data_IF_967219808468
#
_entry.id   IF_967219808468
#
_cell.length_a   1.000
_cell.length_b   1.000
_cell.length_c   1.000
_cell.angle_alpha   90.00
_cell.angle_beta   90.00
_cell.angle_gamma   90.00
#
_symmetry.space_group_name_H-M   'P 1'
#
loop_
_entity.id
_entity.type
_entity.pdbx_description
1 polymer ?
#
# COMPACT_ATOMS: atom_id res chain seq x y z
N UNK A 1 -13.59 -15.33 -24.24
CA UNK A 1 -14.30 -14.30 -24.08
C UNK A 1 -14.06 -13.38 -25.20
N UNK A 2 -15.40 -12.66 -25.89
CA UNK A 2 -15.30 -12.02 -27.36
C UNK A 2 -14.80 -10.62 -26.79
N UNK A 3 -14.31 -9.31 -27.15
CA UNK A 3 -14.73 -8.25 -26.27
C UNK A 3 -15.92 -7.45 -26.15
N UNK A 4 -17.14 -7.75 -27.04
CA UNK A 4 -18.82 -7.24 -26.93
C UNK A 4 -18.91 -7.69 -25.01
N UNK A 5 -18.54 -9.08 -24.71
CA UNK A 5 -19.10 -9.39 -23.39
C UNK A 5 -18.65 -8.63 -22.02
N UNK A 6 -17.59 -8.23 -22.10
CA UNK A 6 -16.64 -7.77 -21.37
C UNK A 6 -17.59 -6.43 -21.34
N UNK A 7 -17.96 -5.29 -22.34
CA UNK A 7 -18.67 -3.97 -21.73
C UNK A 7 -19.97 -4.44 -21.31
N UNK A 8 -20.64 -5.19 -21.68
CA UNK A 8 -21.90 -5.69 -21.22
C UNK A 8 -22.11 -6.14 -19.73
N UNK A 9 -20.71 -7.08 -19.55
CA UNK A 9 -20.36 -7.28 -17.90
C UNK A 9 -20.09 -6.31 -17.41
N UNK A 10 -19.07 -5.00 -17.81
CA UNK A 10 -18.72 -3.60 -17.29
C UNK A 10 -20.22 -3.02 -16.87
N UNK A 11 -20.59 -2.95 -17.78
CA UNK A 11 -21.90 -2.11 -18.01
C UNK A 11 -22.99 -2.59 -16.43
N UNK A 12 -23.24 -4.13 -16.37
CA UNK A 12 -24.04 -4.20 -15.28
C UNK A 12 -23.48 -4.70 -14.17
N UNK A 13 -21.93 -4.81 -13.76
CA UNK A 13 -21.93 -4.39 -12.72
C UNK A 13 -21.63 -2.71 -12.14
N UNK A 14 -21.78 -2.00 -13.23
CA UNK A 14 -21.22 -1.15 -12.47
C UNK A 14 -22.71 -0.63 -12.55
N UNK A 15 -23.87 -0.53 -13.14
CA UNK A 15 -25.10 -0.48 -12.72
C UNK A 15 -25.48 -1.00 -11.19
N UNK A 16 -25.11 -2.15 -10.89
CA UNK A 16 -25.14 -2.65 -9.40
C UNK A 16 -24.59 -1.81 -8.64
N UNK A 17 -23.43 -1.63 -9.03
CA UNK A 17 -22.31 -0.93 -7.88
C UNK A 17 -23.28 0.91 -7.55
N UNK A 18 -23.68 1.11 -8.64
CA UNK A 18 -24.40 2.47 -8.69
C UNK A 18 -25.91 2.25 -7.70
N UNK A 19 -26.36 1.07 -8.21
CA UNK A 19 -27.55 1.01 -7.36
C UNK A 19 -27.19 0.97 -5.65
N UNK A 20 -26.18 0.22 -5.68
CA UNK A 20 -25.22 -0.20 -3.58
C UNK A 20 -25.25 1.29 -3.43
N UNK A 21 -24.47 2.23 -4.24
CA UNK A 21 -24.00 3.58 -3.90
C UNK A 21 -25.50 4.66 -3.85
N UNK A 22 -26.48 4.37 -4.57
CA UNK A 22 -27.84 5.25 -4.01
C UNK A 22 -28.50 5.04 -2.62
N UNK A 23 -28.10 3.49 -2.13
CA UNK A 23 -28.57 3.22 -1.14
C UNK A 23 -27.71 2.94 0.37
N UNK A 24 -26.77 4.06 0.19
CA UNK A 24 -26.03 4.78 1.22
C UNK A 24 -26.30 5.91 1.71
N UNK A 25 -27.30 6.51 0.58
CA UNK A 25 -27.67 7.74 1.40
C UNK A 25 -27.55 9.31 0.37
N UNK A 26 -26.66 8.37 -1.22
CA UNK A 26 -26.11 9.49 -2.14
C UNK A 26 -26.89 10.91 -2.28
N UNK A 27 -26.57 12.04 -2.29
CA UNK A 27 -27.08 13.48 -2.76
C UNK A 27 -27.64 12.93 -4.38
N UNK A 28 -27.24 12.17 -5.31
CA UNK A 28 -27.56 11.65 -6.64
C UNK A 28 -28.85 11.07 -6.80
N UNK A 29 -29.90 10.97 -7.41
CA UNK A 29 -31.21 10.33 -7.80
C UNK A 29 -30.82 8.66 -7.97
N UNK A 30 -31.76 7.91 -7.70
CA UNK A 30 -31.32 6.44 -8.28
C UNK A 30 -31.13 6.53 -9.79
N UNK A 31 -31.56 7.19 -10.51
CA UNK A 31 -31.35 6.92 -12.17
C UNK A 31 -30.06 7.32 -12.25
N UNK A 32 -29.25 8.83 -11.84
CA UNK A 32 -28.26 9.28 -11.56
C UNK A 32 -26.79 8.48 -11.24
N UNK A 33 -27.26 7.51 -10.65
CA UNK A 33 -26.11 6.61 -9.51
C UNK A 33 -26.26 5.51 -10.70
N UNK A 34 -27.31 5.39 -10.76
CA UNK A 34 -27.48 4.15 -11.80
C UNK A 34 -26.83 4.43 -13.59
N UNK A 35 -26.77 5.22 -13.99
CA UNK A 35 -26.49 5.71 -15.04
C UNK A 35 -24.81 5.81 -15.19
N UNK A 36 -24.04 6.65 -14.06
CA UNK A 36 -23.07 7.27 -13.64
C UNK A 36 -22.06 5.67 -13.12
N UNK A 37 -22.63 4.69 -12.18
CA UNK A 37 -22.50 3.51 -12.29
C UNK A 37 -22.27 2.57 -13.99
N UNK A 38 -22.70 2.37 -14.66
CA UNK A 38 -22.95 1.63 -15.68
C UNK A 38 -22.13 2.57 -16.82
N UNK A 39 -21.83 4.10 -17.00
CA UNK A 39 -20.83 4.44 -17.89
C UNK A 39 -18.97 4.49 -17.25
N UNK A 40 -19.32 4.43 -15.55
CA UNK A 40 -18.39 4.09 -15.26
C UNK A 40 -17.99 2.52 -15.36
N UNK A 41 -18.55 1.85 -15.59
CA UNK A 41 -18.48 0.26 -15.76
C UNK A 41 -17.74 0.06 -17.02
N UNK A 42 -18.65 0.79 -18.04
CA UNK A 42 -17.93 0.50 -19.63
C UNK A 42 -16.62 1.25 -19.93
N UNK A 43 -16.36 2.91 -19.21
CA UNK A 43 -15.25 3.25 -18.92
C UNK A 43 -13.75 2.86 -18.50
N UNK A 44 -14.15 1.90 -17.73
CA UNK A 44 -13.16 1.48 -16.97
C UNK A 44 -12.97 -0.20 -17.84
N UNK A 45 -13.75 -0.79 -18.13
CA UNK A 45 -13.36 -1.95 -19.26
C UNK A 45 -12.45 -1.04 -20.58
N UNK A 46 -13.25 -0.24 -21.61
CA UNK A 46 -12.49 1.12 -21.97
C UNK A 46 -10.58 1.20 -21.95
N UNK A 47 -10.42 1.14 -20.74
CA UNK A 47 -9.65 1.48 -20.38
C UNK A 47 -8.38 0.52 -19.59
N UNK A 48 -9.12 -0.61 -19.08
CA UNK A 48 -8.45 -1.26 -18.31
C UNK A 48 -8.13 -2.53 -19.15
N UNK A 49 -9.39 -2.91 -19.89
CA UNK A 49 -8.74 -4.33 -20.64
C UNK A 49 -7.62 -5.29 -20.83
N UNK A 50 -6.74 -4.57 -21.53
CA UNK A 50 -5.55 -5.19 -21.58
C UNK A 50 -4.36 -5.13 -20.67
N UNK A 51 -5.19 -4.58 -19.49
CA UNK A 51 -4.67 -4.57 -17.92
C UNK A 51 -5.00 -5.39 -17.00
N UNK A 52 -5.90 -5.95 -17.24
CA UNK A 52 -6.87 -7.06 -16.09
C UNK A 52 -6.07 -8.42 -16.30
N UNK A 53 -4.76 -8.41 -15.98
CA UNK A 53 -3.96 -9.74 -16.35
C UNK A 53 -4.27 -10.97 -15.25
N UNK A 54 -4.91 -10.39 -13.86
CA UNK A 54 -4.65 -10.99 -12.96
C UNK A 54 -6.04 -10.61 -12.06
N UNK A 55 -6.77 -11.27 -11.06
CA UNK A 55 -7.58 -10.94 -10.39
C UNK A 55 -7.47 -9.26 -9.23
N UNK A 56 -6.15 -9.99 -8.91
CA UNK A 56 -4.96 -9.19 -8.15
C UNK A 56 -5.05 -7.64 -8.90
N UNK A 57 -4.22 -7.77 -9.91
CA UNK A 57 -4.45 -6.98 -10.95
C UNK A 57 -5.57 -6.26 -11.27
N UNK A 58 -6.39 -6.53 -11.38
CA UNK A 58 -8.05 -6.00 -11.72
C UNK A 58 -8.30 -5.79 -10.13
N UNK A 59 -8.31 -6.15 -9.19
CA UNK A 59 -8.77 -5.22 -7.67
C UNK A 59 -8.12 -3.88 -8.04
N UNK A 60 -6.52 -3.62 -7.88
CA UNK A 60 -6.02 -2.94 -7.47
C UNK A 60 -6.36 -1.44 -8.81
N UNK A 61 -6.41 -1.59 -10.22
CA UNK A 61 -6.82 -1.16 -11.18
C UNK A 61 -8.30 -0.62 -10.96
N UNK A 62 -9.33 -1.25 -10.03
CA UNK A 62 -10.62 -0.70 -10.10
C UNK A 62 -10.45 0.09 -8.94
N UNK A 63 -9.82 -0.15 -8.44
CA UNK A 63 -10.01 0.62 -6.69
C UNK A 63 -8.80 1.70 -6.97
N UNK A 64 -8.27 2.10 -7.68
CA UNK A 64 -7.27 3.00 -8.39
C UNK A 64 -8.40 3.96 -9.43
N UNK A 65 -9.05 3.14 -9.83
CA UNK A 65 -10.06 3.84 -10.81
C UNK A 65 -11.32 4.85 -10.18
N UNK A 66 -11.60 4.07 -8.95
CA UNK A 66 -12.84 4.57 -8.29
C UNK A 66 -12.60 5.43 -7.12
N UNK A 67 -11.03 5.62 -6.69
CA UNK A 67 -10.55 6.49 -6.37
C UNK A 67 -10.53 7.99 -7.29
N UNK A 68 -9.96 7.74 -8.41
CA UNK A 68 -10.02 8.76 -9.26
C UNK A 68 -11.48 9.46 -9.38
N UNK A 69 -12.22 8.40 -9.77
CA UNK A 69 -13.77 8.94 -10.19
C UNK A 69 -14.29 9.52 -9.06
N UNK A 70 -13.91 9.28 -7.92
CA UNK A 70 -13.97 10.09 -6.61
C UNK A 70 -13.62 11.44 -6.68
N UNK A 71 -12.59 11.77 -6.68
CA UNK A 71 -11.67 12.79 -7.00
C UNK A 71 -12.31 13.72 -7.87
N UNK A 72 -12.51 12.39 -9.55
CA UNK A 72 -13.29 13.91 -10.14
C UNK A 72 -14.71 14.48 -9.99
N UNK A 73 -15.92 13.58 -9.36
CA UNK A 73 -17.10 13.96 -9.37
C UNK A 73 -17.17 14.35 -7.78
N UNK A 74 -17.54 13.23 -7.29
CA UNK A 74 -18.19 13.90 -5.54
C UNK A 74 -16.79 15.00 -5.15
N UNK A 75 -15.49 14.95 -5.38
CA UNK A 75 -14.63 16.15 -4.38
C UNK A 75 -14.33 16.65 -5.67
N UNK A 76 -15.09 16.92 -7.22
CA UNK A 76 -14.44 17.39 -7.56
C UNK A 76 -15.83 18.65 -8.29
N UNK A 77 -16.16 17.66 -9.75
CA UNK A 77 -17.07 18.44 -10.24
C UNK A 77 -18.65 18.92 -9.29
N UNK A 78 -18.92 17.71 -8.35
CA UNK A 78 -20.49 18.15 -7.97
C UNK A 78 -20.04 20.01 -6.68
N UNK A 79 -19.29 19.58 -6.38
CA UNK A 79 -18.92 20.94 -5.28
C UNK A 79 -19.02 22.30 -6.01
N UNK A 80 -18.50 22.30 -7.21
CA UNK A 80 -18.01 23.46 -8.58
C UNK A 80 -19.77 23.89 -8.87
N UNK A 81 -20.34 22.73 -9.42
CA UNK A 81 -21.88 23.04 -9.88
C UNK A 81 -22.63 23.21 -8.62
N UNK A 82 -22.41 22.93 -7.58
CA UNK A 82 -23.57 23.38 -6.35
C UNK A 82 -22.94 24.63 -6.02
N UNK A 83 -21.84 25.40 -6.60
CA UNK A 83 -21.57 26.58 -6.10
C UNK A 83 -20.59 27.19 -5.15
N UNK A 84 -19.97 26.09 -4.56
CA UNK A 84 -18.96 25.87 -3.54
C UNK A 84 -18.11 26.88 -3.44
N UNK A 85 -17.56 28.37 -3.67
CA UNK A 85 -16.61 28.96 -3.49
C UNK A 85 -15.65 29.48 -2.48
N UNK A 86 -16.66 28.50 -0.73
CA UNK A 86 -16.09 29.37 -0.12
C UNK A 86 -15.36 28.27 0.84
N UNK A 87 -15.98 26.86 0.43
CA UNK A 87 -15.15 25.50 1.41
C UNK A 87 -13.42 25.03 0.86
N UNK A 88 -12.72 24.84 1.97
CA UNK A 88 -11.08 24.81 1.44
C UNK A 88 -11.57 23.29 0.51
N UNK A 89 -10.75 23.09 -0.52
CA UNK A 89 -10.80 21.70 -0.70
C UNK A 89 -10.51 20.81 -0.40
N UNK A 90 -9.40 20.56 0.78
CA UNK A 90 -9.68 19.19 1.85
C UNK A 90 -11.01 19.41 2.67
N UNK A 91 -12.19 20.14 2.90
CA UNK A 91 -13.18 20.53 3.75
C UNK A 91 -14.13 19.45 2.70
N UNK A 92 -14.13 20.03 1.55
CA UNK A 92 -14.84 19.86 0.43
C UNK A 92 -14.52 17.98 0.50
N UNK A 93 -13.34 17.90 0.08
CA UNK A 93 -12.77 16.03 0.24
C UNK A 93 -13.08 15.66 1.60
N UNK A 94 -13.42 15.77 2.77
CA UNK A 94 -13.44 15.52 4.18
C UNK A 94 -15.32 15.10 3.96
N UNK A 95 -16.14 16.24 3.58
CA UNK A 95 -17.48 16.36 3.00
C UNK A 95 -18.10 15.10 2.41
N UNK A 96 -17.23 14.68 1.53
CA UNK A 96 -17.65 13.20 0.77
C UNK A 96 -16.59 12.20 1.20
N UNK A 97 -16.15 12.08 2.42
CA UNK A 97 -15.32 10.98 2.77
C UNK A 97 -16.38 9.38 2.20
N UNK A 98 -17.71 9.61 2.93
CA UNK A 98 -18.43 8.37 2.90
C UNK A 98 -18.71 7.99 1.40
N UNK A 99 -18.64 9.09 0.21
CA UNK A 99 -18.75 8.64 -1.46
C UNK A 99 -17.10 7.69 -1.62
N UNK A 100 -16.37 8.51 -0.84
CA UNK A 100 -14.98 7.45 -1.23
C UNK A 100 -14.74 6.16 -0.60
N UNK A 101 -15.50 5.71 0.75
CA UNK A 101 -15.45 4.49 1.11
C UNK A 101 -16.75 3.71 -0.22
N UNK A 102 -17.74 4.57 -0.03
CA UNK A 102 -19.09 3.59 -1.42
C UNK A 102 -18.17 3.50 -2.78
N UNK A 103 -17.72 4.57 -3.44
CA UNK A 103 -16.81 3.62 -4.73
C UNK A 103 -16.02 2.76 -4.42
N UNK A 104 -14.76 3.19 -3.43
CA UNK A 104 -13.90 1.59 -3.42
C UNK A 104 -14.73 0.46 -3.09
N UNK A 105 -15.45 0.76 -2.44
CA UNK A 105 -16.42 -0.65 -2.13
C UNK A 105 -17.47 -1.57 -3.10
N UNK A 106 -18.23 -0.35 -3.95
CA UNK A 106 -19.27 -0.54 -4.64
C UNK A 106 -19.19 -0.73 -5.97
N UNK A 107 -18.03 0.47 -6.46
CA UNK A 107 -17.40 0.44 -8.07
C UNK A 107 -16.03 -0.47 -8.27
N UNK A 108 -15.15 -0.29 -7.20
CA UNK A 108 -13.68 -0.40 -7.21
C UNK A 108 -13.69 -2.24 -7.17
N UNK A 109 -14.17 -2.73 -5.91
CA UNK A 109 -14.18 -4.04 -5.81
C UNK A 109 -14.67 -4.94 -6.43
N UNK A 110 -16.18 -4.47 -6.78
CA UNK A 110 -17.11 -6.00 -7.84
C UNK A 110 -16.76 -5.53 -9.62
N UNK A 111 -16.22 -4.32 -9.89
CA UNK A 111 -15.63 -4.21 -11.34
C UNK A 111 -13.87 -4.96 -11.33
N UNK A 112 -13.48 -4.81 -10.25
CA UNK A 112 -12.37 -5.58 -10.66
C UNK A 112 -12.18 -7.13 -10.45
N UNK A 113 -12.75 -6.92 -9.68
CA UNK A 113 -13.12 -9.19 -9.22
C UNK A 113 -13.85 -9.43 -10.23
N UNK A 114 -15.19 -9.47 -10.47
CA UNK A 114 -16.09 -9.42 -11.41
C UNK A 114 -15.44 -9.78 -12.79
N UNK A 115 -14.58 -8.71 -13.17
CA UNK A 115 -13.83 -8.40 -15.03
C UNK A 115 -13.08 -9.16 -15.14
N UNK A 116 -12.22 -9.88 -13.64
CA UNK A 116 -10.71 -10.38 -14.15
C UNK A 116 -11.06 -11.63 -13.41
N UNK A 117 -11.81 -12.45 -12.97
CA UNK A 117 -12.15 -14.00 -12.59
C UNK A 117 -12.09 -14.26 -14.47
N UNK A 118 -11.34 -15.20 -14.54
CA UNK A 118 -10.87 -15.61 -16.14
C UNK A 118 -10.97 -17.55 -14.98
N UNK A 119 -12.50 -18.13 -15.91
CA UNK A 119 -12.31 -19.95 -15.26
C UNK A 119 -11.32 -19.93 -16.70
N UNK A 120 -10.31 -21.97 -15.83
CA UNK A 120 -10.53 -22.24 -14.93
C UNK A 120 -9.68 -21.25 -14.07
N UNK A 121 -10.30 -21.06 -12.78
CA UNK A 121 -9.05 -20.02 -11.87
C UNK A 121 -8.66 -21.44 -10.86
N UNK A 122 -7.42 -21.35 -11.17
CA UNK A 122 -6.80 -21.97 -10.47
C UNK A 122 -5.74 -22.02 -9.21
N UNK A 123 -6.84 -22.52 -8.03
CA UNK A 123 -6.89 -22.84 -6.80
C UNK A 123 -4.75 -23.95 -6.79
N UNK A 124 -3.89 -23.04 -6.65
CA UNK A 124 -2.68 -23.72 -6.20
C UNK A 124 -2.59 -23.82 -4.79
N UNK A 125 -2.71 -24.70 -4.24
CA UNK A 125 -2.50 -24.79 -2.40
C UNK A 125 -1.51 -24.05 -2.37
N UNK A 126 -0.20 -24.11 -3.16
CA UNK A 126 1.21 -23.05 -2.68
C UNK A 126 0.59 -22.14 -2.08
N UNK A 127 -0.20 -21.14 -2.95
CA UNK A 127 -0.63 -20.11 -2.47
C UNK A 127 -1.16 -19.53 -1.41
N UNK A 128 -2.35 -20.71 -1.07
CA UNK A 128 -2.93 -20.73 0.26
C UNK A 128 -2.01 -20.72 1.56
N UNK A 129 -1.45 -21.83 1.37
CA UNK A 129 -0.36 -22.25 2.47
C UNK A 129 0.66 -20.70 2.68
N UNK A 130 1.20 -20.04 1.62
CA UNK A 130 2.20 -19.27 1.56
C UNK A 130 1.24 -18.10 2.13
N UNK A 131 0.11 -17.51 1.65
CA UNK A 131 -0.46 -16.41 2.16
C UNK A 131 -1.51 -16.38 3.64
N UNK A 132 -1.65 -17.90 3.95
CA UNK A 132 -1.90 -17.95 4.97
C UNK A 132 -1.27 -18.06 6.53
N UNK A 133 0.05 -18.48 6.11
CA UNK A 133 1.09 -18.83 6.70
C UNK A 133 1.74 -17.13 6.96
N UNK A 134 1.94 -16.65 6.16
CA UNK A 134 2.21 -15.00 6.03
C UNK A 134 1.24 -14.15 6.61
N UNK A 135 -0.34 -14.35 6.29
CA UNK A 135 -1.07 -13.71 7.26
C UNK A 135 -0.72 -14.14 9.21
N UNK A 136 -0.84 -15.01 9.60
CA UNK A 136 -0.87 -15.76 10.67
C UNK A 136 0.68 -15.03 11.18
N UNK A 137 1.47 -15.02 10.76
CA UNK A 137 2.78 -14.58 10.92
C UNK A 137 2.61 -13.25 11.27
N UNK A 138 2.11 -11.91 10.33
CA UNK A 138 2.63 -10.88 10.97
C UNK A 138 1.11 -10.53 11.66
N UNK A 139 0.19 -11.04 12.07
CA UNK A 139 -1.05 -10.94 12.80
C UNK A 139 -0.38 -11.84 14.45
N UNK A 140 1.13 -12.46 14.01
CA UNK A 140 1.81 -13.06 16.10
C UNK A 140 2.91 -11.52 15.87
N UNK A 141 3.48 -11.47 15.12
CA UNK A 141 4.28 -10.19 15.40
C UNK A 141 4.34 -9.09 15.53
N UNK A 142 2.79 -8.62 15.07
CA UNK A 142 2.17 -7.29 15.29
C UNK A 142 1.53 -7.27 16.25
N UNK A 143 0.58 -8.14 16.47
CA UNK A 143 -1.00 -7.88 17.34
C UNK A 143 -0.53 -7.59 18.53
N UNK A 144 0.17 -8.09 19.21
CA UNK A 144 0.27 -7.18 20.87
C UNK A 144 0.45 -5.71 20.41
N UNK A 145 0.53 -5.54 20.01
CA UNK A 145 0.98 -3.98 19.80
C UNK A 145 -0.40 -3.04 19.09
N UNK A 146 -0.67 -4.25 18.25
CA UNK A 146 -2.00 -3.43 17.27
C UNK A 146 -3.10 -3.58 18.51
N UNK A 147 -3.16 -4.63 19.57
CA UNK A 147 -4.27 -4.72 20.35
C UNK A 147 -3.92 -3.83 21.27
N UNK A 148 -2.54 -3.11 21.80
CA UNK A 148 -2.14 -2.38 22.93
C UNK A 148 -2.57 -0.78 22.39
N UNK A 149 -2.53 -0.60 21.68
CA UNK A 149 -3.21 1.11 20.64
C UNK A 149 -4.40 0.94 19.73
N UNK A 150 -5.55 -0.26 20.11
CA UNK A 150 -6.54 0.05 19.71
C UNK A 150 -6.31 -0.13 18.19
N UNK A 151 -5.66 -0.55 17.26
CA UNK A 151 -5.12 -0.43 15.86
C UNK A 151 -4.82 -1.63 15.52
N UNK A 152 -5.80 -2.63 15.32
CA UNK A 152 -5.89 -3.62 14.90
C UNK A 152 -6.90 -4.14 14.09
N UNK A 153 -6.73 -3.88 12.39
CA UNK A 153 -7.44 -4.18 11.41
C UNK A 153 -8.99 -4.43 11.87
N UNK A 154 -9.20 -5.73 12.82
CA UNK A 154 -10.08 -6.02 13.31
C UNK A 154 -10.56 -6.27 14.83
N UNK A 155 -9.38 -5.85 15.62
CA UNK A 155 -9.59 -6.46 17.23
C UNK A 155 -9.93 -5.48 17.97
N UNK A 156 -9.90 -4.31 17.55
CA UNK A 156 -10.55 -2.78 18.20
C UNK A 156 -11.79 -3.37 18.52
N UNK A 157 -12.62 -3.86 17.85
CA UNK A 157 -14.03 -4.49 18.42
C UNK A 157 -14.32 -6.09 19.02
N UNK A 158 -13.53 -6.88 19.10
CA UNK A 158 -13.09 -8.18 19.53
C UNK A 158 -13.35 -7.82 21.00
N UNK A 159 -12.87 -6.81 21.40
CA UNK A 159 -12.75 -6.52 22.92
C UNK A 159 -14.55 -6.49 23.61
N UNK A 160 -15.47 -6.63 22.92
CA UNK A 160 -16.72 -6.91 23.10
C UNK A 160 -17.04 -8.17 23.25
N UNK A 161 -16.25 -9.25 22.94
CA UNK A 161 -16.40 -10.66 22.98
C UNK A 161 -15.57 -10.81 24.09
N UNK A 162 -16.37 -11.65 25.41
CA UNK A 162 -16.13 -11.72 26.55
C UNK A 162 -14.88 -12.93 27.23
N UNK A 163 -15.29 -13.89 26.16
CA UNK A 163 -13.67 -14.94 25.82
C UNK A 163 -12.72 -14.75 25.25
N UNK A 164 -11.50 -15.14 25.72
CA UNK A 164 -9.90 -14.87 25.76
C UNK A 164 -10.04 -15.93 24.49
N UNK A 165 -10.75 -17.06 24.25
CA UNK A 165 -10.02 -18.13 23.47
C UNK A 165 -11.19 -17.54 22.00
N UNK A 166 -12.02 -16.99 21.95
CA UNK A 166 -13.09 -16.72 21.39
C UNK A 166 -12.55 -15.38 20.54
N UNK A 167 -11.53 -14.35 20.84
CA UNK A 167 -11.26 -13.17 20.80
C UNK A 167 -9.68 -14.19 19.68
N UNK A 168 -9.21 -14.86 20.08
CA UNK A 168 -7.96 -15.36 19.63
C UNK A 168 -8.02 -16.03 18.56
N UNK A 169 -9.21 -17.06 18.43
CA UNK A 169 -9.85 -17.72 17.36
C UNK A 169 -10.39 -16.84 16.07
N UNK A 170 -11.26 -15.68 16.57
CA UNK A 170 -11.35 -14.85 15.47
C UNK A 170 -10.14 -13.92 14.85
N UNK A 171 -9.35 -14.11 15.30
CA UNK A 171 -7.81 -13.19 15.35
C UNK A 171 -7.35 -14.01 14.35
N UNK A 172 -7.30 -15.42 14.59
CA UNK A 172 -6.00 -16.07 13.86
C UNK A 172 -7.00 -16.50 12.54
N UNK A 173 -8.41 -16.60 12.60
CA UNK A 173 -9.38 -17.13 11.25
C UNK A 173 -9.36 -15.58 10.21
N UNK A 174 -9.12 -14.17 10.98
CA UNK A 174 -9.40 -12.98 10.44
C UNK A 174 -7.76 -12.80 9.54
N UNK A 175 -7.10 -13.10 10.10
CA UNK A 175 -5.59 -13.77 9.76
C UNK A 175 -5.30 -14.62 8.80
N UNK A 176 -6.13 -15.66 8.80
CA UNK A 176 -6.02 -16.62 7.82
C UNK A 176 -6.38 -15.99 6.41
N UNK A 177 -7.90 -15.62 6.50
CA UNK A 177 -8.64 -15.01 5.54
C UNK A 177 -8.08 -13.79 4.81
N UNK A 178 -7.47 -13.16 5.23
CA UNK A 178 -6.33 -11.69 4.67
C UNK A 178 -4.88 -12.46 4.00
N UNK A 179 -4.26 -13.83 5.02
CA UNK A 179 -3.19 -14.06 4.34
C UNK A 179 -3.60 -14.82 3.40
N UNK A 180 -4.66 -15.79 2.88
CA UNK A 180 -4.57 -16.81 1.77
C UNK A 180 -5.57 -15.71 0.64
N UNK A 181 -6.03 -14.83 1.05
CA UNK A 181 -7.02 -14.39 -0.16
C UNK A 181 -6.09 -13.26 -0.52
N UNK A 182 -4.82 -12.64 0.18
CA UNK A 182 -3.59 -12.02 -0.64
C UNK A 182 -2.90 -12.98 -1.42
N UNK A 183 -2.32 -14.12 -0.98
CA UNK A 183 -1.71 -15.36 -2.09
C UNK A 183 -2.26 -15.83 -3.02
N UNK A 184 -3.80 -15.64 -2.88
CA UNK A 184 -4.80 -15.70 -4.17
C UNK A 184 -4.52 -14.87 -5.07
N UNK A 185 -4.88 -13.90 -4.49
CA UNK A 185 -4.97 -12.46 -5.53
C UNK A 185 -3.55 -11.79 -6.38
N UNK A 186 -2.22 -11.53 -5.46
CA UNK A 186 -1.02 -11.11 -6.04
C UNK A 186 -0.28 -11.71 -6.02
N UNK A 187 0.04 -13.23 -6.13
CA UNK A 187 0.83 -13.83 -6.45
C UNK A 187 1.61 -13.65 -8.17
N UNK A 188 0.93 -13.85 -9.30
CA UNK A 188 1.56 -13.00 -9.96
C UNK A 188 2.34 -11.55 -10.26
N UNK A 189 1.79 -10.85 -9.37
CA UNK A 189 1.81 -9.47 -9.33
C UNK A 189 3.46 -9.30 -8.68
N UNK A 190 3.55 -10.26 -7.26
CA UNK A 190 4.52 -10.35 -6.52
C UNK A 190 5.87 -10.85 -6.79
N UNK A 191 6.77 -9.56 -7.50
CA UNK A 191 7.98 -10.68 -8.26
C UNK A 191 9.58 -10.35 -7.28
N UNK A 192 9.35 -9.59 -5.77
CA UNK A 192 10.51 -9.65 -5.11
C UNK A 192 10.08 -8.55 -3.83
N UNK A 193 10.72 -8.72 -3.02
CA UNK A 193 10.21 -7.59 -1.36
C UNK A 193 9.64 -6.57 -2.36
N UNK A 194 10.43 -5.55 -2.52
CA UNK A 194 9.89 -4.14 -3.18
C UNK A 194 8.58 -4.41 -3.75
N UNK A 195 7.91 -5.38 -4.49
CA UNK A 195 6.81 -5.05 -5.08
C UNK A 195 5.99 -6.11 -3.66
N UNK A 196 6.26 -7.53 -3.15
CA UNK A 196 6.19 -7.88 -2.13
C UNK A 196 5.26 -6.40 -0.75
N UNK A 197 5.86 -5.69 -0.28
CA UNK A 197 5.67 -4.90 0.13
C UNK A 197 4.43 -3.58 -0.02
N UNK A 198 4.92 -3.32 -1.01
CA UNK A 198 3.58 -2.38 -1.97
C UNK A 198 2.35 -3.08 -2.29
N UNK A 199 2.57 -4.07 -2.26
CA UNK A 199 0.83 -4.65 -2.42
C UNK A 199 0.34 -5.54 -1.27
N UNK A 200 1.01 -5.59 -0.16
CA UNK A 200 0.60 -6.01 1.05
C UNK A 200 0.14 -4.89 1.85
N UNK A 201 0.80 -3.74 1.44
CA UNK A 201 0.60 -2.32 2.21
C UNK A 201 -0.68 -1.64 1.29
N UNK A 202 -1.03 -1.82 -0.34
CA UNK A 202 -2.12 -1.53 -0.77
C UNK A 202 -3.21 -2.25 -0.49
N UNK A 203 -3.32 -3.69 -0.19
CA UNK A 203 -3.88 -4.52 0.05
C UNK A 203 -4.78 -4.64 1.50
N UNK A 204 -3.66 -4.44 2.05
CA UNK A 204 -4.20 -3.77 4.37
C UNK A 204 -5.20 -2.33 4.07
N UNK A 205 -4.81 -1.04 3.22
CA UNK A 205 -5.35 -0.07 3.12
C UNK A 205 -6.91 -0.18 2.98
N UNK A 206 -6.79 -1.31 1.62
CA UNK A 206 -7.99 -1.70 1.12
C UNK A 206 -8.69 -2.67 2.36
N UNK A 207 -8.35 -3.58 3.08
CA UNK A 207 -9.25 -4.14 4.15
C UNK A 207 -9.06 -3.13 5.66
N UNK A 208 -8.93 -1.69 5.61
CA UNK A 208 -9.39 -0.74 6.82
C UNK A 208 -10.45 -0.45 6.04
N UNK A 209 -10.60 0.43 4.78
CA UNK A 209 -12.13 0.06 4.50
C UNK A 209 -12.99 -0.65 4.61
N UNK A 210 -12.69 -2.14 3.79
CA UNK A 210 -13.45 -3.20 4.42
C UNK A 210 -14.00 -3.76 5.27
N UNK A 211 -12.54 -3.81 6.11
CA UNK A 211 -13.17 -4.15 7.45
C UNK A 211 -12.75 -3.41 8.49
N UNK A 212 -12.25 -2.40 8.91
CA UNK A 212 -12.34 -1.77 10.25
C UNK A 212 -13.64 -0.51 9.80
N UNK A 213 -14.09 -0.33 8.52
CA UNK A 213 -14.91 1.03 8.69
C UNK A 213 -16.12 0.26 7.98
N UNK A 214 -16.46 -1.24 7.78
CA UNK A 214 -17.54 -1.41 6.91
C UNK A 214 -17.54 -3.25 7.82
N UNK A 215 -16.99 -4.14 7.62
CA UNK A 215 -17.57 -5.42 8.36
C UNK A 215 -17.00 -5.46 9.45
N UNK A 216 -16.42 -4.68 10.19
CA UNK A 216 -16.52 -4.95 11.80
C UNK A 216 -17.58 -4.39 12.45
N UNK A 217 -18.19 -2.77 12.45
CA UNK A 217 -19.43 -2.59 12.62
C UNK A 217 -20.44 -3.00 12.27
N UNK A 218 -20.63 -3.69 10.95
CA UNK A 218 -21.88 -4.87 10.84
C UNK A 218 -21.95 -6.20 11.93
N UNK A 219 -20.72 -6.27 11.85
CA UNK A 219 -20.49 -7.87 12.82
C UNK A 219 -20.71 -7.45 14.39
N UNK A 220 -20.87 -6.17 14.94
CA UNK A 220 -21.02 -5.85 16.09
C UNK A 220 -22.33 -5.45 16.14
N UNK A 221 -23.08 -5.57 15.05
CA UNK A 221 -24.41 -4.77 14.45
C UNK A 221 -24.55 -3.53 15.19
N UNK A 222 -23.74 -2.44 14.72
CA UNK A 222 -23.64 -1.32 15.01
C UNK A 222 -24.27 -1.00 13.72
N UNK A 223 -24.31 0.86 13.58
CA UNK A 223 -24.44 1.14 12.45
C UNK A 223 -23.48 1.33 11.44
N UNK A 224 -23.11 1.10 10.67
CA UNK A 224 -22.24 1.70 9.25
C UNK A 224 -22.42 3.42 9.26
N UNK A 225 -21.30 3.65 9.75
CA UNK A 225 -20.68 5.47 9.75
C UNK A 225 -19.56 5.44 8.77
N UNK A 226 -19.48 5.93 7.32
CA UNK A 226 -18.50 6.18 6.93
C UNK A 226 -18.31 7.91 6.69
N UNK A 227 -18.56 8.39 7.70
CA UNK A 227 -17.84 9.98 7.89
C UNK A 227 -16.35 9.56 8.23
N UNK A 228 -16.25 11.16 7.93
CA UNK A 228 -14.51 11.69 7.84
C UNK A 228 -13.95 11.32 9.39
N UNK A 229 -14.95 11.73 10.01
CA UNK A 229 -14.87 11.90 11.85
C UNK A 229 -15.03 10.87 12.47
N UNK A 230 -15.62 9.99 12.24
CA UNK A 230 -15.64 8.07 12.54
C UNK A 230 -14.27 7.43 11.79
N UNK A 231 -13.92 7.56 10.42
CA UNK A 231 -12.49 7.16 9.91
C UNK A 231 -11.32 7.87 10.51
N UNK A 232 -11.38 9.16 11.45
CA UNK A 232 -10.35 9.49 11.45
C UNK A 232 -10.12 9.34 13.50
N UNK A 233 -11.26 8.71 14.02
CA UNK A 233 -11.40 7.99 14.84
C UNK A 233 -10.31 6.50 15.19
N UNK A 234 -10.37 6.20 13.62
CA UNK A 234 -9.83 4.78 13.17
C UNK A 234 -8.48 4.96 12.53
N UNK A 235 -8.04 6.27 12.87
CA UNK A 235 -6.40 6.39 11.91
C UNK A 235 -5.67 5.12 12.81
N UNK A 236 -5.33 4.95 13.97
CA UNK A 236 -4.64 3.92 14.37
C UNK A 236 -4.72 2.82 13.79
N UNK A 237 -5.98 2.35 13.58
CA UNK A 237 -6.13 1.24 12.79
C UNK A 237 -5.69 0.97 11.46
N UNK A 238 -5.46 2.61 10.39
CA UNK A 238 -5.19 2.27 9.47
C UNK A 238 -3.60 2.86 9.46
N UNK A 239 -2.79 3.31 10.59
CA UNK A 239 -1.66 3.04 10.37
C UNK A 239 -1.02 1.57 10.93
N UNK A 240 -1.80 1.05 11.58
CA UNK A 240 -1.92 -0.83 12.05
C UNK A 240 -2.08 -1.53 10.69
N UNK A 241 -2.95 -0.95 9.72
CA UNK A 241 -3.06 -2.19 8.81
C UNK A 241 -1.57 -1.34 7.70
N UNK A 242 -1.29 -0.54 7.48
CA UNK A 242 -0.08 -0.11 6.69
C UNK A 242 0.98 -1.35 7.28
N UNK A 243 1.27 -1.18 8.31
CA UNK A 243 2.66 -1.76 9.18
C UNK A 243 1.83 -3.72 9.16
N UNK A 244 0.81 -3.93 9.21
CA UNK A 244 0.68 -5.16 8.68
C UNK A 244 0.92 -5.95 7.77
N UNK A 245 0.08 -5.03 6.37
CA UNK A 245 0.54 -4.98 5.29
C UNK A 245 1.88 -5.02 4.83
N UNK A 246 2.59 -4.33 5.05
CA UNK A 246 4.06 -3.86 4.91
C UNK A 246 4.63 -5.99 5.15
N UNK A 247 4.52 -5.92 6.42
CA UNK A 247 4.79 -7.34 7.14
C UNK A 247 4.32 -8.59 6.76
N UNK A 248 3.21 -8.48 5.92
CA UNK A 248 2.15 -9.49 4.98
C UNK A 248 3.08 -9.60 3.58
N UNK A 249 3.66 -8.84 3.27
CA UNK A 249 3.84 -8.76 2.19
C UNK A 249 5.89 -9.42 1.91
N UNK A 250 6.36 -8.48 3.18
CA UNK A 250 7.66 -8.76 3.08
C UNK A 250 7.59 -10.58 3.37
N UNK A 251 6.52 -11.34 4.40
CA UNK A 251 6.59 -12.73 4.62
C UNK A 251 6.58 -13.66 3.74
N UNK A 252 5.11 -12.73 2.80
CA UNK A 252 5.34 -13.66 1.53
C UNK A 252 5.67 -13.92 0.66
N UNK A 253 6.73 -12.93 0.25
CA UNK A 253 7.71 -12.84 -0.41
C UNK A 253 8.92 -13.73 0.18
N UNK A 254 9.09 -13.70 1.40
CA UNK A 254 9.97 -14.35 2.28
C UNK A 254 9.61 -16.03 1.79
N UNK A 255 8.53 -16.56 2.04
CA UNK A 255 8.17 -17.93 1.90
C UNK A 255 8.18 -18.20 0.77
N UNK A 256 7.59 -17.80 -0.78
CA UNK A 256 8.07 -17.91 -1.90
C UNK A 256 9.43 -17.91 -2.15
N UNK A 257 10.24 -16.94 -2.07
CA UNK A 257 11.25 -17.18 -2.25
C UNK A 257 12.28 -18.32 -1.62
N UNK A 258 11.96 -18.40 -0.42
CA UNK A 258 12.41 -19.95 0.47
C UNK A 258 11.61 -21.35 -0.39
N UNK A 259 10.85 -21.35 -0.77
CA UNK A 259 10.27 -22.35 -1.28
C UNK A 259 10.72 -22.85 -2.88
N UNK A 260 10.87 -21.42 -3.38
CA UNK A 260 11.39 -21.36 -4.83
C UNK A 260 13.52 -21.80 -4.70
N UNK A 261 13.86 -21.31 -3.65
CA UNK A 261 15.11 -21.44 -3.20
C UNK A 261 15.81 -22.99 -3.08
N UNK A 262 14.76 -23.70 -2.66
CA UNK A 262 14.99 -25.18 -1.73
C UNK A 262 14.51 -25.97 -3.16
N UNK A 263 13.38 -25.91 -3.16
CA UNK A 263 12.74 -26.83 -4.35
C UNK A 263 13.17 -26.82 -6.06
N UNK A 264 13.54 -25.57 -5.82
CA UNK A 264 13.65 -25.30 -7.69
C UNK A 264 15.09 -24.90 -8.01
N UNK A 265 15.88 -23.92 -7.40
CA UNK A 265 16.77 -23.04 -7.57
C UNK A 265 18.21 -24.16 -6.89
N UNK A 266 17.62 -25.26 -5.87
CA UNK A 266 18.60 -25.78 -5.72
C UNK A 266 18.98 -27.37 -6.53
N UNK A 267 18.47 -27.23 -7.52
CA UNK A 267 18.52 -27.66 -8.78
C UNK A 267 19.98 -27.45 -9.33
N UNK A 268 20.79 -28.10 -9.78
CA UNK A 268 22.48 -27.83 -10.46
C UNK A 268 22.08 -27.24 -11.52
N UNK A 269 21.00 -27.28 -12.89
CA UNK A 269 20.62 -27.12 -13.73
C UNK A 269 20.01 -25.58 -13.81
N UNK A 270 19.35 -25.28 -12.60
CA UNK A 270 18.84 -24.13 -12.96
C UNK A 270 19.56 -22.90 -12.37
N UNK A 271 20.81 -23.10 -11.30
CA UNK A 271 21.82 -22.31 -10.66
C UNK A 271 22.57 -21.61 -11.69
N UNK A 272 22.08 -19.51 -11.22
CA UNK A 272 22.68 -18.56 -11.85
C UNK A 272 23.94 -18.70 -11.51
N UNK A 273 24.78 -18.11 -12.45
CA UNK A 273 26.23 -17.79 -12.77
C UNK A 273 26.76 -16.82 -11.75
N UNK A 274 26.00 -16.20 -11.30
CA UNK A 274 26.33 -15.35 -10.22
C UNK A 274 25.86 -15.22 -8.93
N UNK A 275 26.73 -15.55 -7.76
CA UNK A 275 26.54 -15.82 -6.45
C UNK A 275 25.63 -14.64 -6.19
N UNK A 276 24.57 -15.61 -4.89
CA UNK A 276 23.38 -14.56 -3.85
C UNK A 276 24.65 -13.67 -3.44
N UNK A 277 25.68 -13.92 -2.67
CA UNK A 277 26.36 -13.45 -1.76
C UNK A 277 26.62 -11.91 -2.88
N UNK A 278 27.75 -11.79 -4.12
CA UNK A 278 28.19 -10.33 -4.89
C UNK A 278 26.53 -9.64 -5.26
N UNK A 279 25.42 -10.45 -5.52
CA UNK A 279 24.61 -9.78 -6.04
C UNK A 279 23.70 -8.88 -4.83
N UNK A 280 23.36 -9.44 -3.89
CA UNK A 280 23.04 -9.21 -2.37
C UNK A 280 24.28 -7.74 -2.09
N UNK A 281 25.76 -7.97 -2.05
CA UNK A 281 26.80 -6.53 -1.39
C UNK A 281 26.56 -5.40 -2.45
N UNK A 282 26.29 -5.89 -3.96
CA UNK A 282 25.86 -5.17 -4.67
C UNK A 282 24.71 -4.33 -4.55
N UNK A 283 23.89 -4.61 -4.44
CA UNK A 283 22.37 -4.28 -3.97
C UNK A 283 22.41 -3.30 -3.13
N UNK A 284 23.00 -3.59 -1.56
CA UNK A 284 23.63 -3.05 -0.47
C UNK A 284 24.40 -1.98 -0.52
N UNK A 285 25.55 -1.50 -1.67
CA UNK A 285 26.41 -1.02 -1.77
C UNK A 285 25.75 0.55 -2.45
N UNK A 286 24.80 -0.04 -3.91
CA UNK A 286 24.36 1.07 -4.40
C UNK A 286 22.86 1.59 -3.66
N UNK A 287 22.33 0.84 -2.91
CA UNK A 287 21.65 1.41 -1.92
C UNK A 287 21.85 2.29 -0.85
N UNK A 288 23.55 2.08 -0.10
CA UNK A 288 24.10 2.72 0.30
C UNK A 288 24.28 4.33 0.03
N UNK A 289 25.02 4.16 -0.91
CA UNK A 289 25.90 4.96 -1.79
C UNK A 289 24.15 6.14 -2.10
N UNK A 290 23.41 5.78 -3.10
CA UNK A 290 22.14 5.97 -3.22
C UNK A 290 21.41 6.98 -2.40
N UNK A 291 21.40 6.40 -1.74
CA UNK A 291 20.67 7.25 -0.42
C UNK A 291 21.09 8.16 0.08
N UNK A 292 22.39 8.37 0.40
CA UNK A 292 23.52 9.79 1.01
C UNK A 292 22.55 11.26 0.01
N UNK A 293 22.62 11.32 -0.91
CA UNK A 293 21.82 12.13 -1.67
C UNK A 293 20.21 12.73 -1.14
N UNK A 294 19.50 11.57 -0.96
CA UNK A 294 17.98 11.81 -0.36
C UNK A 294 18.09 11.80 0.99
N UNK A 295 19.21 11.51 1.61
CA UNK A 295 19.56 11.73 3.21
C UNK A 295 19.76 13.46 3.61
N UNK A 296 20.94 13.86 2.78
CA UNK A 296 21.23 15.31 2.63
C UNK A 296 19.92 16.24 2.34
N UNK A 297 19.16 15.92 1.28
CA UNK A 297 18.23 16.41 1.29
C UNK A 297 17.08 16.59 2.20
N UNK A 298 16.88 15.45 2.67
CA UNK A 298 15.81 15.38 3.82
C UNK A 298 16.21 15.84 5.09
N UNK A 299 17.46 16.09 5.44
CA UNK A 299 18.53 16.88 6.46
C UNK A 299 17.45 18.38 6.11
N UNK A 300 17.45 18.61 5.42
CA UNK A 300 17.01 20.13 5.42
C UNK A 300 15.73 20.19 6.10
N UNK A 301 14.67 19.38 5.54
CA UNK A 301 13.53 19.38 6.60
C UNK A 301 13.64 19.06 7.53
N UNK A 302 14.32 17.82 8.07
CA UNK A 302 14.49 17.90 9.48
C UNK A 302 15.04 19.35 10.37
N UNK A 303 15.69 19.79 9.48
CA UNK A 303 16.52 21.41 10.25
C UNK A 303 15.32 22.07 10.77
N UNK A 304 14.58 22.60 9.68
CA UNK A 304 13.41 23.36 9.56
C UNK A 304 12.32 22.97 10.70
N UNK A 305 12.14 21.66 10.81
CA UNK A 305 11.09 21.11 11.48
C UNK A 305 11.59 20.35 13.08
N UNK A 306 13.00 21.08 13.18
CA UNK A 306 13.87 20.73 14.34
C UNK A 306 13.58 19.17 15.14
N UNK A 307 12.88 18.30 13.86
CA UNK A 307 13.37 16.42 13.97
C UNK A 307 14.91 16.05 14.31
N UNK A 308 15.92 16.98 13.83
CA UNK A 308 17.01 16.53 13.74
C UNK A 308 17.50 16.55 15.66
N UNK A 309 17.20 16.80 16.31
CA UNK A 309 17.14 17.52 18.12
C UNK A 309 16.43 15.74 18.17
N UNK A 310 15.86 15.28 17.79
CA UNK A 310 14.84 14.12 18.50
C UNK A 310 15.83 12.74 17.88
N UNK A 311 16.23 13.15 16.48
CA UNK A 311 16.86 11.68 16.62
C UNK A 311 18.44 12.04 16.51
N UNK A 312 18.80 13.24 17.46
CA UNK A 312 20.29 13.20 18.51
C UNK A 312 19.65 12.53 19.86
N UNK A 313 18.71 12.35 20.04
CA UNK A 313 18.54 11.79 21.42
C UNK A 313 17.99 10.77 21.55
N UNK A 314 18.16 9.73 20.36
CA UNK A 314 18.32 8.52 20.33
C UNK A 314 19.79 7.94 20.77
N UNK A 315 20.91 8.63 21.27
CA UNK A 315 21.94 8.18 21.84
C UNK A 315 22.14 9.22 23.03
N UNK A 316 21.34 9.91 23.56
CA UNK A 316 20.81 10.32 24.65
C UNK A 316 21.84 11.98 24.43
N UNK A 317 21.60 12.40 23.14
CA UNK A 317 22.25 13.85 22.70
C UNK A 317 20.94 14.81 22.41
N UNK A 318 21.52 16.31 22.69
CA UNK A 318 20.67 17.17 21.88
C UNK A 318 21.41 17.63 20.75
N UNK A 319 22.71 17.29 20.29
CA UNK A 319 23.31 18.39 19.09
C UNK A 319 22.70 17.87 17.87
N UNK A 320 22.47 18.95 16.86
CA UNK A 320 21.87 18.90 15.76
C UNK A 320 22.91 18.09 14.83
N UNK A 321 24.21 18.44 15.07
CA UNK A 321 25.44 18.25 14.33
C UNK A 321 25.27 16.27 14.59
N UNK A 322 25.30 16.16 15.79
CA UNK A 322 25.88 14.81 15.96
C UNK A 322 23.94 13.72 15.55
N UNK A 323 22.74 14.82 15.38
CA UNK A 323 21.40 14.15 15.06
C UNK A 323 21.80 14.34 13.22
N UNK A 324 22.37 15.25 12.81
CA UNK A 324 22.51 14.80 11.00
C UNK A 324 23.45 13.96 10.82
N UNK A 325 24.66 13.24 11.77
CA UNK A 325 25.65 12.51 11.42
C UNK A 325 24.26 11.04 11.54
N UNK A 326 24.18 10.86 12.57
CA UNK A 326 22.88 9.78 13.04
C UNK A 326 21.88 9.68 11.62
N UNK A 327 21.06 10.94 11.49
CA UNK A 327 20.57 10.64 10.39
C UNK A 327 21.09 10.49 9.05
N UNK A 328 22.01 10.58 8.64
CA UNK A 328 22.78 9.97 7.40
C UNK A 328 23.35 8.72 7.69
N UNK A 329 23.30 7.85 8.75
CA UNK A 329 23.53 6.47 8.99
C UNK A 329 22.47 5.59 8.94
N UNK A 330 21.45 6.03 9.64
CA UNK A 330 19.75 5.78 9.35
C UNK A 330 19.76 5.85 7.78
N UNK A 331 19.81 6.97 6.91
CA UNK A 331 19.83 6.87 5.42
C UNK A 331 20.46 5.61 4.76
N UNK A 332 21.84 5.38 5.23
CA UNK A 332 22.40 4.23 4.61
C UNK A 332 21.79 3.55 5.12
N UNK A 333 21.65 2.67 6.08
CA UNK A 333 20.45 1.40 6.71
C UNK A 333 19.06 1.34 5.75
N UNK A 334 18.84 2.28 5.58
CA UNK A 334 17.46 2.61 4.86
C UNK A 334 17.77 2.48 3.07
N UNK A 335 18.42 2.60 2.62
CA UNK A 335 18.89 2.78 1.59
C UNK A 335 19.66 1.44 0.94
N UNK A 336 20.53 0.84 1.62
CA UNK A 336 20.71 -0.41 1.78
C UNK A 336 19.83 -1.48 1.64
N UNK A 337 18.53 -1.52 2.41
CA UNK A 337 17.62 -2.87 2.12
C UNK A 337 16.64 -1.88 0.87
N UNK A 338 15.95 -0.83 0.13
CA UNK A 338 16.13 -0.24 -0.73
C UNK A 338 16.92 -1.07 -1.89
N UNK A 339 17.64 -0.76 -1.65
CA UNK A 339 18.79 -1.54 -2.93
C UNK A 339 18.38 -3.21 -2.87
N UNK A 340 18.21 -3.55 -1.95
CA UNK A 340 17.19 -5.44 -1.75
C UNK A 340 16.36 -5.10 -2.06
N UNK A 341 15.29 -4.27 -1.71
CA UNK A 341 13.97 -4.32 -2.26
C UNK A 341 13.51 -4.31 -3.59
N UNK A 342 14.12 -3.35 -4.63
CA UNK A 342 13.60 -2.72 -5.27
C UNK A 342 14.99 -3.04 -6.80
N UNK A 343 15.74 -3.87 -6.43
CA UNK A 343 17.11 -4.08 -7.89
C UNK A 343 16.66 -3.88 -9.21
N UNK A 344 15.35 -4.63 -9.36
CA UNK A 344 14.65 -5.43 -10.25
C UNK A 344 13.23 -4.63 -10.91
N UNK A 345 12.82 -3.65 -10.18
CA UNK A 345 11.93 -3.63 -10.14
C UNK A 345 11.52 -2.30 -10.58
N UNK A 346 12.24 -1.16 -11.53
CA UNK A 346 12.50 -0.36 -12.32
C UNK A 346 13.04 -0.51 -13.52
N UNK A 347 12.02 -0.85 -14.42
CA UNK A 347 12.67 0.12 -15.60
C UNK A 347 13.77 0.57 -15.97
N UNK A 348 12.49 1.99 -15.98
CA UNK A 348 13.41 3.60 -16.12
C UNK A 348 13.01 4.59 -14.99
N UNK A 349 13.72 5.63 -15.10
CA UNK A 349 14.31 6.72 -14.53
C UNK A 349 12.48 7.15 -13.67
N UNK A 350 11.08 7.56 -14.12
CA UNK A 350 10.09 7.60 -13.59
C UNK A 350 9.58 6.41 -12.65
N UNK A 351 9.76 5.84 -13.27
CA UNK A 351 9.00 3.97 -12.56
C UNK A 351 10.42 4.18 -11.09
N UNK A 352 11.19 4.12 -11.18
CA UNK A 352 12.31 4.09 -9.74
C UNK A 352 12.09 5.11 -9.33
N UNK A 353 11.74 6.37 -9.48
CA UNK A 353 11.37 7.73 -8.59
C UNK A 353 10.30 7.24 -8.09
N UNK A 354 8.93 6.45 -8.90
CA UNK A 354 8.06 6.14 -8.09
C UNK A 354 8.21 5.52 -7.67
N UNK A 355 8.74 4.13 -7.30
CA UNK A 355 9.09 2.79 -6.64
C UNK A 355 10.04 3.66 -5.18
N UNK A 356 10.61 4.42 -5.54
CA UNK A 356 11.81 5.14 -4.04
C UNK A 356 10.31 6.14 -3.27
N UNK A 357 9.35 6.84 -4.34
CA UNK A 357 8.07 7.59 -3.34
C UNK A 357 7.57 6.49 -2.59
N UNK A 358 7.32 5.75 -3.12
CA UNK A 358 6.22 4.51 -2.41
C UNK A 358 6.96 3.71 -0.97
N UNK A 359 8.18 3.61 -1.49
CA UNK A 359 9.73 3.21 -0.01
C UNK A 359 9.41 4.39 0.98
N UNK A 360 9.66 5.79 0.11
CA UNK A 360 9.74 6.96 1.68
C UNK A 360 8.58 7.24 2.61
N UNK A 361 7.27 6.75 2.01
CA UNK A 361 5.56 6.76 2.20
C UNK A 361 5.61 6.00 3.08
N UNK A 362 5.70 4.74 2.88
CA UNK A 362 5.94 3.01 4.04
C UNK A 362 6.87 3.50 4.55
N UNK A 363 8.43 4.42 4.28
CA UNK A 363 9.09 4.83 5.87
C UNK A 363 8.40 5.59 6.97
N UNK A 364 7.38 6.62 6.46
CA UNK A 364 6.63 7.54 7.08
C UNK A 364 6.12 6.65 8.29
N UNK A 365 5.39 5.73 7.80
CA UNK A 365 4.73 5.22 8.82
C UNK A 365 5.45 4.33 9.78
N UNK A 366 6.34 3.59 8.98
CA UNK A 366 7.21 2.83 10.11
C UNK A 366 8.44 3.43 10.97
N UNK A 367 9.11 4.63 10.38
CA UNK A 367 10.22 5.62 10.55
C UNK A 367 9.79 6.81 12.05
N UNK A 368 9.12 7.69 11.22
CA UNK A 368 8.77 8.51 12.48
C UNK A 368 7.40 8.67 13.43
N UNK A 369 6.28 7.57 12.59
CA UNK A 369 4.95 6.95 13.04
C UNK A 369 5.35 6.51 14.36
N UNK A 370 6.31 5.41 14.22
CA UNK A 370 6.19 3.78 14.73
C UNK A 370 7.96 3.54 15.91
N UNK A 371 8.79 3.83 14.75
CA UNK A 371 10.00 3.57 15.46
C UNK A 371 10.64 4.51 16.08
N UNK A 372 10.64 5.92 15.63
CA UNK A 372 11.28 6.53 16.28
C UNK A 372 10.38 7.33 17.89
N UNK A 373 9.52 7.05 18.40
CA UNK A 373 8.60 7.21 19.31
C UNK A 373 9.24 5.65 20.20
N UNK A 374 9.50 4.40 19.52
CA UNK A 374 9.99 3.41 20.61
C UNK A 374 11.63 3.21 20.59
N UNK A 375 12.07 3.92 20.03
CA UNK A 375 13.44 4.42 20.09
C UNK A 375 13.80 5.52 21.46
N UNK A 376 12.92 5.96 21.51
CA UNK A 376 12.89 7.20 22.64
C UNK A 376 12.41 6.82 23.81
N UNK A 377 12.14 5.22 23.98
CA UNK A 377 11.64 4.38 24.93
C UNK A 377 10.15 5.24 25.36
N UNK A 378 9.29 5.45 24.46
CA UNK A 378 8.07 6.05 24.36
C UNK A 378 7.00 5.13 24.12
N UNK A 379 5.89 4.88 23.63
CA UNK A 379 4.86 4.62 23.13
C UNK A 379 4.48 5.35 21.84
N UNK A 380 4.25 4.68 20.86
CA UNK A 380 3.59 5.37 19.65
C UNK A 380 2.18 5.57 19.68
N UNK A 381 1.83 6.83 19.64
CA UNK A 381 0.50 6.99 19.62
C UNK A 381 -0.29 6.71 18.28
N UNK A 382 -0.04 6.41 17.02
CA UNK A 382 -0.72 6.71 16.38
C UNK A 382 -1.85 7.92 16.10
N UNK A 383 -1.99 8.80 16.43
CA UNK A 383 -2.87 9.87 16.76
C UNK A 383 -2.87 10.86 15.28
N UNK A 384 -4.18 11.61 15.23
CA UNK A 384 -4.20 12.25 13.79
C UNK A 384 -3.24 13.37 14.55
N UNK A 385 -3.14 13.67 15.61
CA UNK A 385 -2.34 14.80 16.35
C UNK A 385 -0.98 14.56 16.05
N UNK A 386 -0.27 13.32 16.32
CA UNK A 386 0.87 12.85 16.34
C UNK A 386 1.25 12.77 14.62
N UNK A 387 0.19 12.78 13.68
CA UNK A 387 0.55 12.79 12.21
C UNK A 387 0.39 13.97 11.95
N UNK A 388 -0.47 14.80 12.30
CA UNK A 388 -0.34 15.93 11.90
C UNK A 388 1.04 17.10 12.14
N UNK A 389 1.74 16.94 13.58
CA UNK A 389 3.00 17.13 13.49
C UNK A 389 3.63 16.46 12.65
N UNK A 390 3.93 15.46 12.09
CA UNK A 390 4.96 14.65 11.45
C UNK A 390 4.40 14.85 9.79
N UNK A 391 3.21 15.83 9.38
CA UNK A 391 3.03 15.85 8.27
C UNK A 391 4.19 16.52 7.08
N UNK A 392 5.00 17.72 7.51
CA UNK A 392 6.13 18.42 6.95
C UNK A 392 7.09 17.60 6.49
N UNK A 393 7.39 16.17 7.80
CA UNK A 393 8.42 15.04 7.22
C UNK A 393 7.76 14.05 6.40
N UNK A 394 6.63 13.93 6.11
CA UNK A 394 5.98 13.19 4.93
C UNK A 394 6.42 13.39 3.88
N UNK A 395 6.72 15.13 3.10
CA UNK A 395 6.82 15.31 2.45
C UNK A 395 9.05 15.06 1.77
N UNK A 396 9.65 14.82 3.24
CA UNK A 396 10.71 14.80 3.36
C UNK A 396 11.49 13.12 3.09
N UNK A 397 10.04 12.46 3.37
CA UNK A 397 10.44 10.62 3.28
C UNK A 397 10.27 10.70 1.90
N UNK A 398 9.32 11.44 1.25
CA UNK A 398 9.10 11.25 -0.42
C UNK A 398 9.79 11.78 -1.31
N UNK A 399 10.52 12.95 -0.48
CA UNK A 399 11.88 13.44 -1.51
C UNK A 399 13.24 12.49 -1.35
N UNK A 400 13.19 12.11 -0.30
CA UNK A 400 14.34 10.63 0.40
C UNK A 400 14.15 9.67 -0.67
N UNK A 401 12.96 8.76 -0.49
CA UNK A 401 12.74 7.77 -1.21
C UNK A 401 13.07 7.85 -2.85
N UNK A 402 12.33 9.35 -3.51
CA UNK A 402 12.37 8.97 -4.73
C UNK A 402 13.91 9.64 -5.41
N UNK A 403 14.40 10.43 -4.32
CA UNK A 403 16.03 10.43 -4.83
C UNK A 403 17.20 9.11 -4.58
N UNK A 404 16.67 8.52 -3.70
CA UNK A 404 17.19 7.30 -3.66
C UNK A 404 16.78 6.21 -4.72
N UNK A 405 15.65 6.19 -4.96
CA UNK A 405 15.41 5.48 -6.44
C UNK A 405 16.17 6.27 -7.82
N UNK A 406 16.23 7.06 -7.99
CA UNK A 406 16.66 7.64 -8.96
C UNK A 406 18.02 7.40 -8.95
N UNK A 407 18.72 7.61 -7.79
CA UNK A 407 20.33 7.57 -8.11
C UNK A 407 20.73 5.54 -7.86
N UNK A 408 20.00 5.35 -7.06
CA UNK A 408 20.15 3.79 -7.22
C UNK A 408 20.04 3.36 -8.83
N UNK A 409 19.15 3.63 -9.31
CA UNK A 409 18.82 3.02 -11.02
C UNK A 409 20.31 3.52 -11.93
N UNK A 410 20.80 5.01 -11.30
CA UNK A 410 22.17 6.03 -12.02
C UNK A 410 23.06 4.88 -11.73
N UNK A 411 23.47 4.19 -10.41
CA UNK A 411 24.96 3.94 -10.02
C UNK A 411 24.47 2.34 -11.05
N UNK A 412 23.03 1.46 -10.98
CA UNK A 412 23.06 0.38 -11.67
C UNK A 412 23.31 -0.16 -13.12
N UNK A 413 22.94 1.35 -13.77
CA UNK A 413 23.09 1.30 -15.19
C UNK A 413 24.57 1.87 -15.77
N UNK A 414 25.43 2.36 -14.41
CA UNK A 414 26.87 2.80 -14.59
C UNK A 414 27.74 1.66 -14.76
N UNK A 415 27.35 0.71 -13.37
CA UNK A 415 28.46 -0.01 -13.41
C UNK A 415 27.53 -1.79 -14.32
N UNK A 416 26.99 -1.39 -14.90
CA UNK A 416 26.42 -3.11 -16.18
C UNK A 416 27.06 -2.32 -17.42
N UNK A 417 28.27 -2.69 -17.75
CA UNK A 417 29.54 -2.42 -18.53
C UNK A 417 29.03 -3.28 -20.38
N UNK A 418 28.77 -4.61 -19.80
CA UNK A 418 29.04 -5.77 -21.04
C UNK A 418 27.44 -5.92 -21.57
N UNK A 419 27.94 -5.76 -23.03
CA UNK A 419 25.99 -6.08 -23.76
C UNK A 419 25.81 -7.63 -23.15
N UNK A 420 26.21 -8.85 -22.83
CA UNK A 420 25.55 -9.42 -21.77
C UNK A 420 25.18 -9.42 -20.81
N UNK A 421 25.81 -8.91 -19.87
CA UNK A 421 25.52 -8.79 -18.58
C UNK A 421 23.87 -7.44 -19.20
N UNK A 422 23.91 -6.70 -19.91
CA UNK A 422 22.79 -5.76 -20.24
C UNK A 422 21.88 -6.63 -20.54
N UNK A 423 21.62 -7.59 -21.58
CA UNK A 423 20.27 -8.46 -21.55
C UNK A 423 20.11 -9.44 -20.63
N UNK A 424 21.10 -10.01 -20.04
CA UNK A 424 20.56 -10.75 -18.51
C UNK A 424 19.53 -9.80 -17.58
N UNK A 425 20.47 -8.47 -17.55
CA UNK A 425 19.24 -7.26 -16.56
C UNK A 425 18.04 -7.32 -17.42
N UNK A 426 18.21 -7.08 -18.70
CA UNK A 426 16.29 -6.60 -18.71
C UNK A 426 15.54 -8.16 -18.61
N UNK A 427 16.06 -8.97 -18.65
CA UNK A 427 15.24 -10.28 -18.45
C UNK A 427 14.91 -10.07 -16.94
N UNK A 428 16.08 -9.86 -16.01
CA UNK A 428 15.18 -10.21 -14.40
C UNK A 428 14.79 -8.13 -14.34
N UNK A 429 14.08 -7.59 -15.24
CA UNK A 429 13.60 -6.06 -15.31
C UNK A 429 12.44 -6.47 -15.06
N UNK A 430 11.72 -6.01 -14.49
CA UNK A 430 9.82 -6.11 -14.78
C UNK A 430 9.77 -5.56 -16.51
N UNK A 431 8.52 -5.86 -16.80
CA UNK A 431 7.99 -5.80 -18.20
C UNK A 431 7.33 -4.72 -18.52
N UNK A 432 7.34 -3.75 -19.29
CA UNK A 432 6.39 -2.75 -19.47
C UNK A 432 4.73 -3.35 -20.16
N UNK A 433 3.89 -2.46 -18.77
CA UNK A 433 2.58 -3.24 -18.86
C UNK A 433 2.08 -4.00 -17.89
N UNK A 434 2.50 -3.91 -16.82
CA UNK A 434 2.17 -4.53 -15.84
C UNK A 434 1.24 -3.88 -14.68
N UNK A 435 0.16 -4.11 -13.57
CA UNK A 435 -0.29 -3.60 -13.04
C UNK A 435 0.24 -2.56 -11.90
N UNK A 436 1.36 -2.68 -12.07
CA UNK A 436 2.23 -1.08 -11.24
C UNK A 436 1.36 -0.40 -11.30
N UNK A 437 1.26 0.54 -12.80
CA UNK A 437 0.93 1.81 -12.81
C UNK A 437 -0.46 2.30 -11.46
N UNK A 438 -1.18 0.93 -11.58
CA UNK A 438 -2.68 0.83 -10.23
C UNK A 438 -1.88 1.20 -8.66
N UNK A 439 -1.05 0.06 -8.75
CA UNK A 439 -0.53 0.18 -7.38
C UNK A 439 -0.21 1.62 -7.02
N UNK A 440 0.93 2.04 -8.18
CA UNK A 440 1.58 3.63 -7.93
C UNK A 440 0.59 4.49 -7.90
N UNK A 441 -0.70 4.33 -8.34
CA UNK A 441 -1.74 5.16 -8.43
C UNK A 441 -2.92 5.63 -6.81
N UNK A 442 -3.09 4.02 -6.56
CA UNK A 442 -4.04 3.99 -5.53
C UNK A 442 -3.34 3.63 -4.15
N UNK A 443 -1.70 3.67 -4.33
CA UNK A 443 -1.23 3.50 -2.84
C UNK A 443 -0.38 5.10 -2.79
N UNK A 444 0.22 5.87 -3.64
CA UNK A 444 0.59 6.72 -3.54
C UNK A 444 -0.57 7.90 -3.78
N UNK A 445 -1.74 7.49 -3.97
CA UNK A 445 -2.85 8.20 -4.03
C UNK A 445 -3.85 8.56 -2.48
N UNK A 446 -4.29 7.38 -2.16
CA UNK A 446 -5.04 7.28 -0.90
C UNK A 446 -3.78 7.19 0.12
N UNK A 447 -2.41 6.40 -0.37
CA UNK A 447 -1.63 7.12 1.07
C UNK A 447 -0.72 8.19 1.46
N UNK A 448 -1.04 8.81 0.32
CA UNK A 448 -1.01 10.77 0.93
C UNK A 448 -2.12 11.29 1.30
N UNK A 449 -3.22 10.88 0.65
CA UNK A 449 -4.29 11.66 1.23
C UNK A 449 -5.23 11.44 1.94
N UNK A 450 -4.86 9.80 2.36
CA UNK A 450 -5.40 9.52 3.99
C UNK A 450 -4.56 10.27 4.91
N UNK A 451 -3.90 10.40 5.29
CA UNK A 451 -3.35 11.19 6.46
C UNK A 451 -3.23 13.09 6.20
N UNK A 452 -3.71 13.31 4.82
CA UNK A 452 -4.06 14.48 4.81
C UNK A 452 -5.67 14.87 5.07
N UNK A 453 -6.26 13.70 4.87
CA UNK A 453 -7.99 13.82 5.12
C UNK A 453 -7.76 13.78 6.53
N UNK A 454 -7.41 12.77 7.00
CA UNK A 454 -7.99 12.29 8.53
C UNK A 454 -7.42 13.02 10.00
N UNK A 455 -6.70 13.94 9.50
CA UNK A 455 -6.01 14.77 9.91
C UNK A 455 -6.42 16.34 9.85
#
# INVERSE_FOLDING_TARGET
>A
MTHPYRYSMGFCIGCLGGLLVAMTGSSLSLLATLLLGGLSGLFFVFISLSRLTSVGAGLIWSLGYAFWLWILIPAGIIPLLQGAPHMGMLDMARAHFSELVAYLLFFGLPLGIGLSIRPPFSWHPRRLIEGGLAGLLSSWLLGPWLVRQNASVFIAGINAIPSPAMRLTLHIMVALVIGMSFGLLFQQDIRGPGSGLCWGVAYSIFWWFSGSLTILPLLQHQTISWSYQHASSLFGALVGSVLYGTVLGLLYTLLDRLWVGLFIDSDPLNRNREGVGTRTARALTWGAIASLVGGLLFSIIMYVTGILAQVAALVGSSSLVLGFFLHLVISILIGMSFGLFFVYEAPNAGDSVIWGMLYGLIWWFIGPLTLLPLLLGGTPTWSIQAAEVLLPSLLGHLIYGATTGLFFLLLQRRFIHSQQAVGQEQQLRRPVGTPIPALWLFLLGLGLMLPLLLV
#
